data_IF_749526421718
#
_entry.id   IF_749526421718
#
_cell.length_a   1.000
_cell.length_b   1.000
_cell.length_c   1.000
_cell.angle_alpha   90.00
_cell.angle_beta   90.00
_cell.angle_gamma   90.00
#
_symmetry.space_group_name_H-M   'P 1'
#
loop_
_entity.id
_entity.type
_entity.pdbx_description
1 polymer ?
#
# COMPACT_ATOMS: atom_id res chain seq x y z
N UNK A 1 -12.00 -38.44 7.12
CA UNK A 1 -11.90 -37.56 6.23
C UNK A 1 -10.60 -36.81 6.23
N UNK A 2 -9.71 -37.05 4.91
CA UNK A 2 -8.89 -35.72 5.18
C UNK A 2 -8.97 -34.62 5.22
N UNK A 3 -8.43 -33.83 6.06
CA UNK A 3 -8.74 -32.49 6.35
C UNK A 3 -7.96 -31.35 4.99
N UNK A 4 -8.98 -30.88 3.73
CA UNK A 4 -9.10 -30.11 3.35
C UNK A 4 -7.85 -28.57 3.17
N UNK A 5 -7.09 -28.58 1.99
CA UNK A 5 -6.40 -27.56 2.07
C UNK A 5 -6.31 -26.60 1.73
N UNK A 6 -6.21 -25.24 2.31
CA UNK A 6 -6.34 -23.72 1.04
C UNK A 6 -4.49 -23.64 1.14
N UNK A 7 -4.88 -23.51 -0.22
CA UNK A 7 -3.10 -23.25 -0.75
C UNK A 7 -3.10 -21.58 -0.81
N UNK A 8 -2.04 -20.74 -0.37
CA UNK A 8 -2.36 -19.30 -0.77
C UNK A 8 -0.91 -19.29 -1.53
N UNK A 9 -0.64 -18.44 -2.77
CA UNK A 9 0.42 -18.14 -3.12
C UNK A 9 0.41 -16.61 -3.44
N UNK A 10 1.71 -16.42 -2.36
CA UNK A 10 2.02 -15.04 -2.07
C UNK A 10 1.81 -14.82 -0.48
N UNK A 11 3.15 -14.29 -0.05
CA UNK A 11 3.29 -13.84 1.58
C UNK A 11 3.37 -12.69 1.49
N UNK A 12 2.53 -11.93 0.48
CA UNK A 12 1.99 -10.31 0.69
C UNK A 12 1.17 -9.79 1.54
N UNK A 13 0.73 -8.60 1.95
CA UNK A 13 -0.23 -8.36 2.95
C UNK A 13 -1.65 -8.72 2.44
N UNK A 14 -2.12 -9.04 1.49
CA UNK A 14 -3.16 -9.85 1.13
C UNK A 14 -3.37 -10.95 1.51
N UNK A 15 -1.95 -11.84 0.93
CA UNK A 15 -2.13 -13.24 1.19
C UNK A 15 -1.97 -13.24 2.53
N UNK A 16 -0.70 -12.91 3.65
CA UNK A 16 -1.37 -13.00 4.91
C UNK A 16 -2.27 -12.89 5.29
N UNK A 17 -2.94 -12.07 5.19
CA UNK A 17 -4.83 -11.36 5.41
C UNK A 17 -5.42 -12.80 5.45
N UNK A 18 -5.71 -13.40 4.52
CA UNK A 18 -6.06 -14.41 3.70
C UNK A 18 -5.71 -15.90 4.55
N UNK A 19 -4.85 -15.79 4.95
CA UNK A 19 -4.03 -16.85 5.74
C UNK A 19 -4.67 -16.91 7.14
N UNK A 20 -4.26 -15.64 7.60
CA UNK A 20 -4.79 -15.43 9.02
C UNK A 20 -6.41 -15.43 9.33
N UNK A 21 -7.06 -15.11 8.42
CA UNK A 21 -8.38 -14.95 8.68
C UNK A 21 -9.58 -16.99 8.36
N UNK A 22 -8.39 -17.23 7.28
CA UNK A 22 -8.93 -18.71 7.36
C UNK A 22 -8.58 -20.05 8.42
N UNK A 23 -7.06 -19.03 8.93
CA UNK A 23 -6.77 -20.48 10.17
C UNK A 23 -7.33 -19.98 11.52
N UNK A 24 -7.86 -18.89 11.20
CA UNK A 24 -8.92 -18.21 12.38
C UNK A 24 -10.70 -19.07 12.54
N UNK A 25 -10.76 -19.52 11.18
CA UNK A 25 -12.25 -19.68 11.18
C UNK A 25 -13.15 -21.11 10.06
N UNK A 26 -11.78 -21.21 9.02
CA UNK A 26 -11.77 -22.41 8.41
C UNK A 26 -11.80 -23.75 9.35
N UNK A 27 -12.14 -24.95 8.86
CA UNK A 27 -11.87 -26.34 8.60
C UNK A 27 -10.92 -27.24 7.95
N UNK A 28 -10.00 -26.37 7.44
CA UNK A 28 -8.73 -26.68 6.68
C UNK A 28 -7.58 -26.29 7.10
N UNK A 29 -6.70 -27.50 6.41
CA UNK A 29 -5.16 -27.32 6.55
C UNK A 29 -4.80 -26.29 5.74
N UNK A 30 -4.15 -24.85 5.87
CA UNK A 30 -3.79 -23.94 5.45
C UNK A 30 -2.12 -24.01 4.93
N UNK A 31 -1.62 -23.53 3.82
CA UNK A 31 -0.23 -23.46 3.36
C UNK A 31 -0.21 -22.30 2.29
N UNK A 32 0.51 -21.36 3.06
CA UNK A 32 1.29 -20.12 2.34
C UNK A 32 2.65 -20.70 1.52
N UNK A 33 2.27 -20.20 0.52
CA UNK A 33 3.61 -20.26 -0.27
C UNK A 33 4.34 -19.07 -1.13
N UNK A 34 5.56 -18.83 -0.82
CA UNK A 34 5.90 -17.73 -1.20
C UNK A 34 7.25 -17.57 -2.52
N UNK A 35 7.23 -17.19 -2.93
CA UNK A 35 8.54 -17.11 -4.52
C UNK A 35 10.03 -16.90 -3.65
N UNK A 36 10.17 -15.76 -2.79
CA UNK A 36 11.05 -15.38 -2.14
C UNK A 36 11.43 -15.79 -0.65
N UNK A 37 12.87 -15.88 -0.58
CA UNK A 37 13.75 -16.42 0.55
C UNK A 37 12.72 -15.66 1.73
N UNK A 38 11.76 -14.57 1.66
CA UNK A 38 11.31 -13.68 2.75
C UNK A 38 9.75 -13.48 2.54
N UNK A 39 8.70 -13.60 3.58
CA UNK A 39 7.80 -13.11 3.05
C UNK A 39 7.73 -11.85 3.55
N UNK A 40 6.86 -10.38 2.73
CA UNK A 40 6.17 -9.23 3.06
C UNK A 40 5.82 -8.49 1.60
N UNK A 41 5.99 -9.88 0.44
CA UNK A 41 5.98 -8.92 -0.74
C UNK A 41 6.72 -7.94 -1.15
N UNK A 42 5.66 -6.98 -1.54
CA UNK A 42 6.55 -5.49 -1.84
C UNK A 42 6.70 -4.66 -0.51
N UNK A 43 6.42 -5.17 0.37
CA UNK A 43 7.19 -5.00 1.67
C UNK A 43 7.91 -5.34 2.42
N UNK A 44 9.49 -5.93 1.61
CA UNK A 44 10.51 -6.36 2.43
C UNK A 44 11.23 -5.60 2.98
N UNK A 45 12.30 -6.22 4.15
CA UNK A 45 13.30 -5.27 4.33
C UNK A 45 14.70 -6.24 3.94
N UNK A 46 15.43 -4.92 3.72
CA UNK A 46 17.13 -5.40 2.98
C UNK A 46 17.71 -4.65 3.65
N UNK A 47 18.81 -5.76 4.66
CA UNK A 47 20.19 -5.23 4.95
C UNK A 47 21.04 -4.71 4.13
N UNK A 48 21.54 -3.61 4.28
CA UNK A 48 22.70 -3.20 3.54
C UNK A 48 23.75 -3.48 4.63
N UNK A 49 25.18 -4.03 4.18
CA UNK A 49 26.11 -4.57 4.91
C UNK A 49 26.97 -2.94 4.97
N UNK A 50 27.34 -2.41 4.10
CA UNK A 50 27.68 -1.04 3.79
C UNK A 50 27.08 0.03 4.43
N UNK A 51 26.29 -0.21 4.71
CA UNK A 51 25.47 1.09 5.39
C UNK A 51 25.25 0.61 7.18
N UNK A 52 25.77 -0.31 7.41
CA UNK A 52 24.89 -1.65 8.36
C UNK A 52 23.73 -1.05 9.17
N UNK A 53 22.77 -1.04 7.62
CA UNK A 53 21.59 -0.57 8.22
C UNK A 53 20.22 -1.30 7.42
N UNK A 54 19.11 -1.87 7.98
CA UNK A 54 17.91 -2.16 7.69
C UNK A 54 17.44 -1.06 6.52
N UNK A 55 17.31 -1.38 5.43
CA UNK A 55 16.24 -0.58 4.34
C UNK A 55 14.89 -1.16 4.27
N UNK A 56 13.52 -0.68 4.02
CA UNK A 56 12.70 -1.16 3.85
C UNK A 56 11.99 -0.66 2.10
N UNK A 57 11.58 -1.33 1.59
CA UNK A 57 11.28 -1.27 0.06
C UNK A 57 10.22 0.15 0.05
N UNK A 58 10.01 0.59 1.20
CA UNK A 58 9.13 1.93 1.10
C UNK A 58 8.66 2.59 2.92
N UNK A 59 8.45 4.00 2.60
CA UNK A 59 7.64 3.81 3.86
C UNK A 59 6.56 3.41 4.20
N UNK A 60 6.01 3.24 5.46
CA UNK A 60 4.77 2.29 5.18
C UNK A 60 4.22 3.43 6.56
N UNK A 61 3.00 3.67 5.88
CA UNK A 61 2.04 4.87 6.95
C UNK A 61 0.34 3.28 6.90
N UNK A 62 -0.34 3.42 8.09
CA UNK A 62 -1.35 3.01 8.15
C UNK A 62 -2.31 4.41 8.97
N UNK A 63 -3.10 4.41 7.99
CA UNK A 63 -4.05 5.39 8.68
C UNK A 63 -5.15 5.02 10.08
N UNK A 64 -5.65 5.49 10.83
CA UNK A 64 -5.87 5.10 12.53
C UNK A 64 -7.55 5.02 11.96
N UNK A 65 -7.87 5.64 10.32
CA UNK A 65 -9.50 5.07 9.96
C UNK A 65 -9.69 4.01 9.09
N UNK A 66 -8.29 2.80 8.80
CA UNK A 66 -8.36 1.75 8.23
C UNK A 66 -8.59 0.69 8.73
N UNK A 67 -9.67 0.14 8.96
CA UNK A 67 -10.67 -0.51 9.74
C UNK A 67 -9.92 -2.35 9.66
N UNK A 68 -9.48 -2.79 8.23
CA UNK A 68 -9.13 -3.82 8.06
C UNK A 68 -7.34 -4.25 8.53
N UNK A 69 -6.91 -3.54 8.01
CA UNK A 69 -5.34 -2.96 8.38
C UNK A 69 -5.00 -2.94 10.11
N UNK A 70 -5.82 -2.26 10.86
CA UNK A 70 -5.61 -2.15 12.42
C UNK A 70 -6.11 -3.54 12.85
N UNK A 71 -7.57 -3.97 12.47
CA UNK A 71 -8.23 -5.14 13.22
C UNK A 71 -7.10 -6.24 13.17
N UNK A 72 -6.28 -6.38 11.80
CA UNK A 72 -5.45 -7.69 11.36
C UNK A 72 -4.36 -7.50 12.45
N UNK A 73 -3.91 -5.80 12.19
CA UNK A 73 -2.81 -5.47 13.13
C UNK A 73 -2.68 -5.92 14.73
N UNK A 74 -3.95 -5.94 15.17
CA UNK A 74 -4.74 -6.43 17.14
C UNK A 74 -4.54 -7.59 16.84
N UNK A 75 -5.42 -8.06 16.05
CA UNK A 75 -5.46 -9.46 15.88
C UNK A 75 -4.10 -10.30 15.95
N UNK A 76 -3.10 -9.93 15.61
CA UNK A 76 -1.85 -10.41 15.53
C UNK A 76 -1.28 -9.79 16.48
N UNK A 77 -1.20 -8.98 17.64
CA UNK A 77 -0.96 -8.47 18.60
C UNK A 77 0.30 -7.44 18.31
N UNK A 78 -0.03 -6.64 17.40
CA UNK A 78 1.23 -5.50 17.10
C UNK A 78 0.93 -4.29 17.42
N UNK A 79 -0.32 -4.11 17.71
CA UNK A 79 -0.30 -2.47 17.78
C UNK A 79 0.18 -1.87 18.61
N UNK A 80 0.99 -2.09 19.77
CA UNK A 80 1.84 -1.61 20.12
C UNK A 80 3.30 -1.09 19.22
N UNK A 81 3.61 -1.45 18.03
CA UNK A 81 4.90 -1.61 17.42
C UNK A 81 4.67 -0.39 16.19
N UNK A 82 2.95 0.25 16.34
CA UNK A 82 2.45 1.49 15.61
C UNK A 82 2.25 2.80 16.19
N UNK A 83 2.96 3.49 16.07
CA UNK A 83 2.99 5.13 16.86
C UNK A 83 2.29 6.05 15.66
N UNK A 84 1.46 6.94 16.39
CA UNK A 84 0.89 8.09 15.86
C UNK A 84 2.01 8.82 15.00
N UNK A 85 2.26 9.20 14.02
CA UNK A 85 3.03 9.99 13.30
C UNK A 85 3.00 11.83 12.94
N UNK A 86 1.81 11.68 13.27
CA UNK A 86 1.16 13.86 13.44
C UNK A 86 0.33 13.44 14.50
N UNK A 87 0.61 13.77 15.40
CA UNK A 87 -0.79 14.06 16.63
C UNK A 87 -1.35 15.23 16.58
N UNK A 88 -0.38 16.31 15.68
CA UNK A 88 -0.98 17.81 15.21
C UNK A 88 -1.52 17.97 14.49
N UNK A 89 -1.49 16.82 13.42
CA UNK A 89 -1.46 17.39 12.07
C UNK A 89 -0.31 16.99 11.06
N UNK A 90 -0.68 16.81 9.90
CA UNK A 90 0.24 16.36 8.73
C UNK A 90 1.29 18.09 8.39
N UNK A 91 2.54 18.17 8.60
CA UNK A 91 3.17 19.23 8.34
C UNK A 91 3.62 19.28 6.90
N UNK A 92 3.26 20.24 6.19
CA UNK A 92 4.13 20.15 5.03
C UNK A 92 5.05 21.51 4.96
N UNK A 93 5.85 21.54 3.63
CA UNK A 93 6.61 22.82 3.32
C UNK A 93 6.58 22.62 1.93
N UNK A 94 6.85 23.86 1.10
CA UNK A 94 6.98 24.50 0.09
C UNK A 94 8.07 24.93 -0.10
N UNK A 95 8.57 24.02 -1.01
CA UNK A 95 10.22 24.80 -1.64
C UNK A 95 10.42 25.95 -2.38
N UNK A 96 9.44 26.35 -3.25
CA UNK A 96 9.61 27.31 -4.13
C UNK A 96 9.29 29.15 -2.78
N UNK A 97 8.58 28.52 -2.04
CA UNK A 97 7.96 29.69 -1.32
C UNK A 97 8.91 29.56 0.30
N UNK A 98 9.37 28.90 0.92
CA UNK A 98 9.86 28.10 1.87
C UNK A 98 8.45 27.89 3.36
N UNK A 99 7.79 28.30 2.86
CA UNK A 99 6.36 28.24 3.59
C UNK A 99 6.33 27.03 4.46
N UNK A 100 5.98 26.76 5.79
CA UNK A 100 5.58 25.73 6.12
C UNK A 100 4.25 25.94 6.66
N UNK A 101 3.06 24.57 6.77
CA UNK A 101 2.14 24.81 7.57
C UNK A 101 1.87 23.50 7.82
N UNK A 102 0.72 22.96 8.69
CA UNK A 102 -0.02 22.05 9.27
C UNK A 102 -1.32 22.04 8.81
N UNK A 103 -1.61 20.61 7.75
CA UNK A 103 -3.13 20.28 7.95
C UNK A 103 -3.07 19.89 9.05
N UNK A 104 -4.63 20.00 9.39
CA UNK A 104 -5.13 19.39 10.53
C UNK A 104 -6.22 19.03 10.41
N UNK A 105 -7.00 17.88 9.69
CA UNK A 105 -7.84 17.10 9.97
C UNK A 105 -9.03 16.82 11.14
N UNK A 106 -10.33 17.56 11.00
CA UNK A 106 -11.14 17.05 12.21
C UNK A 106 -11.60 15.42 11.89
N UNK A 107 -12.67 15.10 13.02
CA UNK A 107 -12.53 13.69 12.78
C UNK A 107 -14.10 14.10 13.23
N UNK A 108 -14.86 13.18 12.47
CA UNK A 108 -16.83 13.59 12.06
C UNK A 108 -16.83 13.20 10.68
N UNK A 109 -18.19 13.27 10.86
CA UNK A 109 -19.16 12.52 9.62
C UNK A 109 -18.93 13.81 8.51
N UNK A 110 -19.03 15.19 9.00
CA UNK A 110 -18.61 16.41 8.54
C UNK A 110 -17.50 17.39 8.90
N UNK A 111 -16.82 17.70 7.82
CA UNK A 111 -15.64 18.04 8.12
C UNK A 111 -15.32 19.42 8.59
N UNK A 112 -15.80 20.00 9.35
CA UNK A 112 -16.24 21.39 9.81
C UNK A 112 -14.91 21.99 10.07
N UNK A 113 -13.83 21.16 10.24
CA UNK A 113 -12.52 21.74 10.03
C UNK A 113 -11.76 22.65 8.91
N UNK A 114 -12.37 22.25 7.80
CA UNK A 114 -12.72 23.64 6.95
C UNK A 114 -12.47 24.59 6.57
N UNK A 115 -13.63 24.92 7.38
CA UNK A 115 -14.30 26.72 8.18
C UNK A 115 -12.98 27.17 8.64
N UNK A 116 -12.23 26.63 9.42
CA UNK A 116 -10.80 27.51 10.49
C UNK A 116 -9.54 27.01 9.31
N UNK A 117 -9.42 28.81 8.79
CA UNK A 117 -8.47 28.87 8.02
C UNK A 117 -6.75 28.13 8.62
N UNK A 118 -6.68 28.38 10.02
CA UNK A 118 -5.65 27.57 10.41
C UNK A 118 -5.38 26.09 10.23
N UNK A 119 -6.39 25.50 10.12
CA UNK A 119 -6.23 23.64 9.74
C UNK A 119 -6.16 23.91 8.49
N UNK A 120 -6.54 24.59 7.58
CA UNK A 120 -6.43 24.31 5.87
C UNK A 120 -5.19 24.54 5.40
N UNK A 121 -4.75 24.05 4.49
CA UNK A 121 -3.83 24.46 3.13
C UNK A 121 -3.65 25.70 2.97
N UNK A 122 -2.78 26.44 3.50
CA UNK A 122 -2.93 28.42 3.47
C UNK A 122 -3.12 28.93 2.59
N UNK A 123 -3.81 29.68 1.68
CA UNK A 123 -3.95 30.31 0.57
C UNK A 123 -5.32 29.81 0.02
N UNK A 124 -5.67 28.74 0.89
CA UNK A 124 -7.07 27.70 -0.24
C UNK A 124 -8.01 28.37 0.54
N UNK A 125 -9.29 28.15 -0.36
CA UNK A 125 -10.95 28.97 -0.13
C UNK A 125 -11.63 28.04 0.37
N UNK A 126 -12.98 27.75 1.02
CA UNK A 126 -13.81 27.06 1.42
C UNK A 126 -14.02 26.12 0.24
N UNK A 127 -14.65 26.91 -1.00
CA UNK A 127 -14.83 26.76 -2.28
C UNK A 127 -13.92 25.32 -2.61
N UNK A 128 -12.65 25.34 -2.44
CA UNK A 128 -11.66 24.75 -2.79
C UNK A 128 -11.88 23.25 -2.35
N UNK A 129 -12.32 22.75 -1.07
CA UNK A 129 -12.90 21.80 -0.90
C UNK A 129 -14.20 21.08 -0.85
N UNK A 130 -15.27 21.80 -1.58
CA UNK A 130 -16.23 21.29 -2.34
C UNK A 130 -16.26 20.11 -2.95
N UNK A 131 -15.05 20.33 -4.20
CA UNK A 131 -15.42 18.80 -4.92
C UNK A 131 -15.14 17.55 -3.92
N UNK A 132 -14.88 17.53 -2.95
CA UNK A 132 -14.92 16.56 -1.99
C UNK A 132 -16.29 15.90 -1.72
N UNK A 133 -17.12 16.56 -1.61
CA UNK A 133 -18.39 16.30 -1.46
C UNK A 133 -19.09 15.46 -2.33
N UNK A 134 -18.73 15.88 -4.20
CA UNK A 134 -19.28 14.88 -5.49
C UNK A 134 -18.35 13.78 -5.31
N UNK A 135 -17.15 14.06 -5.51
CA UNK A 135 -16.40 12.63 -5.59
C UNK A 135 -16.86 10.97 -5.29
N UNK A 136 -17.48 11.13 -3.87
CA UNK A 136 -18.04 9.65 -3.65
C UNK A 136 -19.00 9.36 -4.43
N UNK A 137 -19.31 10.42 -5.41
CA UNK A 137 -20.97 10.05 -6.40
C UNK A 137 -20.26 9.82 -7.73
N UNK A 138 -18.57 10.10 -8.15
CA UNK A 138 -18.43 10.61 -9.29
C UNK A 138 -18.24 9.08 -10.05
N UNK A 139 -19.04 8.97 -11.77
CA UNK A 139 -19.05 8.01 -12.45
C UNK A 139 -17.40 7.71 -12.33
N UNK A 140 -17.48 5.98 -12.85
CA UNK A 140 -16.38 4.94 -12.76
C UNK A 140 -15.33 5.23 -13.83
N UNK A 141 -15.49 6.66 -14.74
CA UNK A 141 -14.77 6.84 -16.16
C UNK A 141 -14.77 8.33 -15.85
N UNK A 142 -14.92 8.84 -15.19
CA UNK A 142 -14.50 10.35 -14.65
C UNK A 142 -13.27 10.89 -13.73
N UNK A 143 -12.29 11.41 -14.60
CA UNK A 143 -10.76 11.84 -14.07
C UNK A 143 -11.26 12.95 -12.65
N UNK A 144 -10.31 13.31 -11.43
CA UNK A 144 -10.35 13.54 -10.93
C UNK A 144 -10.02 15.56 -11.15
N UNK A 145 -9.30 15.15 -12.04
CA UNK A 145 -9.37 16.76 -12.91
C UNK A 145 -10.20 17.23 -13.26
N UNK A 146 -11.56 16.51 -13.38
CA UNK A 146 -12.95 17.34 -13.71
C UNK A 146 -13.50 17.79 -13.00
N UNK A 147 -13.13 17.59 -11.35
CA UNK A 147 -13.73 17.80 -10.21
C UNK A 147 -12.76 18.93 -9.53
N UNK A 148 -11.75 18.61 -9.55
CA UNK A 148 -10.43 19.90 -8.50
C UNK A 148 -9.88 20.80 -9.74
N UNK A 149 -9.61 21.87 -9.33
CA UNK A 149 -8.61 22.48 -10.15
C UNK A 149 -7.26 21.97 -10.32
N UNK A 150 -7.48 22.39 -11.68
CA UNK A 150 -5.78 21.62 -11.97
C UNK A 150 -4.16 22.44 -11.90
N UNK A 151 -4.80 23.84 -11.37
CA UNK A 151 -4.16 24.95 -11.35
C UNK A 151 -4.14 25.62 -9.92
N UNK A 152 -3.05 26.36 -9.50
CA UNK A 152 -2.97 27.23 -8.49
C UNK A 152 -3.12 26.89 -7.00
N UNK A 153 -3.03 27.82 -5.99
CA UNK A 153 -2.30 27.19 -5.01
C UNK A 153 -3.60 25.88 -4.20
N UNK A 154 -4.63 25.65 -4.62
CA UNK A 154 -5.47 24.50 -4.30
C UNK A 154 -4.69 23.07 -4.86
N UNK A 155 -4.64 23.50 -6.16
CA UNK A 155 -4.27 21.93 -7.15
C UNK A 155 -2.94 21.70 -6.21
N UNK A 156 -2.00 22.91 -6.00
CA UNK A 156 -0.61 22.52 -5.66
C UNK A 156 -0.04 22.02 -4.34
N UNK A 157 -1.19 22.64 -3.60
CA UNK A 157 -0.83 22.84 -1.88
C UNK A 157 -1.98 21.40 -0.92
N UNK A 158 -3.37 21.05 -2.03
CA UNK A 158 -4.02 20.01 -1.55
C UNK A 158 -4.26 19.39 -2.49
N UNK A 159 -4.60 19.24 -4.06
CA UNK A 159 -5.22 18.28 -4.11
C UNK A 159 -4.28 17.50 -4.95
N UNK A 160 -3.23 17.95 -5.81
CA UNK A 160 -2.00 16.97 -6.16
C UNK A 160 -1.13 16.06 -5.14
N UNK A 161 -0.87 17.32 -3.72
CA UNK A 161 -0.50 16.09 -2.68
C UNK A 161 -1.27 14.77 -2.14
N UNK A 162 -2.45 15.33 -2.36
CA UNK A 162 -3.47 14.29 -2.29
C UNK A 162 -4.17 13.35 -3.25
N UNK A 163 -3.58 12.89 -4.78
CA UNK A 163 -3.71 12.27 -4.92
C UNK A 163 -2.55 11.45 -5.02
N UNK A 164 -1.19 11.80 -5.38
CA UNK A 164 -0.01 11.37 -5.49
C UNK A 164 0.27 10.56 -3.86
N UNK A 165 -0.18 10.80 -2.63
CA UNK A 165 -0.25 10.55 -1.60
C UNK A 165 -1.07 8.96 -1.62
N UNK A 166 -2.13 9.42 -2.29
CA UNK A 166 -3.37 8.32 -1.38
C UNK A 166 -3.89 7.29 -3.04
N UNK A 167 -3.02 7.48 -4.22
CA UNK A 167 -3.42 6.69 -5.17
C UNK A 167 -2.07 6.70 -5.99
N UNK A 168 -0.94 7.26 -5.98
CA UNK A 168 0.44 7.08 -6.72
C UNK A 168 0.18 7.42 -8.35
N UNK A 169 -1.02 7.79 -8.23
CA UNK A 169 -1.43 8.79 -9.44
C UNK A 169 -1.37 9.92 -9.87
N UNK A 170 -1.16 11.19 -10.76
CA UNK A 170 -1.59 12.32 -11.04
C UNK A 170 -2.37 12.87 -10.92
N UNK A 171 -3.08 14.18 -10.40
CA UNK A 171 -4.20 14.51 -10.55
C UNK A 171 -5.07 14.38 -12.19
N UNK A 172 -4.76 14.63 -12.96
CA UNK A 172 -4.73 14.79 -14.35
C UNK A 172 -5.37 13.08 -14.75
N UNK A 173 -4.67 12.41 -14.21
CA UNK A 173 -4.35 10.84 -14.50
C UNK A 173 -5.46 9.77 -13.46
N UNK A 174 -6.18 10.44 -12.80
CA UNK A 174 -6.23 9.62 -11.75
C UNK A 174 -7.80 9.48 -11.44
N UNK A 175 -8.51 8.24 -11.29
CA UNK A 175 -9.85 7.94 -11.14
C UNK A 175 -10.49 8.94 -9.79
N UNK A 176 -11.79 9.92 -10.31
CA UNK A 176 -12.26 10.61 -9.13
C UNK A 176 -13.38 9.87 -8.60
N UNK A 177 -13.60 8.52 -8.51
CA UNK A 177 -14.00 7.43 -7.83
C UNK A 177 -13.25 6.92 -6.65
N UNK A 178 -11.80 6.45 -7.37
CA UNK A 178 -10.76 6.43 -6.25
C UNK A 178 -10.70 7.08 -5.29
N UNK A 179 -10.42 8.45 -5.85
CA UNK A 179 -10.10 9.39 -4.97
C UNK A 179 -11.22 9.98 -4.18
N UNK A 180 -12.14 9.39 -4.55
CA UNK A 180 -13.27 9.91 -3.51
C UNK A 180 -13.21 8.77 -2.45
N UNK A 181 -13.12 7.55 -2.41
CA UNK A 181 -12.67 6.12 -1.51
C UNK A 181 -11.77 6.62 -0.82
N UNK A 182 -10.59 7.18 -1.56
CA UNK A 182 -9.30 7.73 -0.11
C UNK A 182 -9.83 8.76 0.23
N UNK A 183 -10.47 9.74 -0.09
CA UNK A 183 -11.22 10.88 0.47
C UNK A 183 -11.48 10.79 2.16
N UNK A 184 -12.50 9.91 1.94
CA UNK A 184 -13.04 8.81 2.76
C UNK A 184 -12.47 8.85 3.81
N UNK A 185 -11.18 7.85 3.52
CA UNK A 185 -10.31 7.37 4.62
C UNK A 185 -9.44 7.95 5.41
N UNK A 186 -9.31 9.43 4.61
CA UNK A 186 -7.88 9.98 5.10
C UNK A 186 -9.05 11.63 5.52
N UNK A 187 -8.81 12.82 4.68
CA UNK A 187 -9.05 14.10 5.37
C UNK A 187 -10.77 13.81 5.57
N UNK A 188 -11.32 13.32 5.62
CA UNK A 188 -12.90 13.46 5.92
C UNK A 188 -12.86 12.78 7.31
N UNK A 189 -12.52 11.64 7.41
CA UNK A 189 -12.48 10.71 8.39
C UNK A 189 -11.59 11.37 9.70
N UNK A 190 -10.64 12.52 9.36
CA UNK A 190 -9.57 13.17 10.50
C UNK A 190 -8.61 11.60 11.02
N UNK A 191 -8.18 10.96 9.67
CA UNK A 191 -7.32 10.15 9.84
C UNK A 191 -6.24 10.36 10.46
N UNK A 192 -5.68 9.64 11.22
CA UNK A 192 -3.86 10.01 11.78
C UNK A 192 -3.17 8.98 11.13
N UNK A 193 -2.32 9.55 10.22
CA UNK A 193 -0.97 8.28 9.62
C UNK A 193 -0.14 7.81 11.31
N UNK A 194 -0.02 6.56 11.10
CA UNK A 194 0.56 5.86 12.09
C UNK A 194 1.96 5.34 11.11
N UNK A 195 2.70 5.32 11.54
CA UNK A 195 3.77 4.67 11.09
C UNK A 195 4.44 3.58 12.17
N UNK A 196 5.00 2.27 11.84
CA UNK A 196 5.69 1.63 12.45
C UNK A 196 7.25 1.91 13.31
N UNK A 197 7.36 1.71 14.55
CA UNK A 197 8.07 2.16 15.29
C UNK A 197 9.80 1.35 14.74
N UNK A 198 9.63 -0.07 14.67
CA UNK A 198 11.13 -0.64 13.80
C UNK A 198 10.84 -1.17 12.76
N UNK A 199 10.25 -0.60 12.15
CA UNK A 199 9.98 -1.21 10.81
C UNK A 199 8.53 -2.44 10.20
N UNK A 200 8.45 -2.41 9.17
CA UNK A 200 7.40 -2.79 9.10
C UNK A 200 7.04 -4.37 8.83
N UNK A 201 8.53 -4.92 8.91
CA UNK A 201 8.56 -6.22 9.10
C UNK A 201 8.27 -6.92 10.37
N UNK A 202 8.95 -5.55 11.45
CA UNK A 202 8.87 -6.59 12.82
C UNK A 202 7.51 -5.67 13.60
N UNK A 203 6.61 -4.98 12.43
CA UNK A 203 5.47 -4.35 13.25
C UNK A 203 4.18 -5.06 12.43
N UNK A 204 4.68 -6.47 11.26
CA UNK A 204 3.36 -6.87 10.44
C UNK A 204 3.90 -8.36 10.34
N UNK A 205 4.85 -8.60 9.31
CA UNK A 205 5.31 -9.36 8.57
C UNK A 205 5.64 -10.57 9.93
N UNK A 206 6.23 -10.49 11.24
CA UNK A 206 7.07 -11.12 12.01
C UNK A 206 5.72 -11.50 12.72
N UNK A 207 5.11 -10.93 12.93
CA UNK A 207 3.57 -11.53 13.74
C UNK A 207 2.65 -11.85 13.13
N UNK A 208 2.60 -11.56 12.02
CA UNK A 208 1.79 -12.56 11.24
C UNK A 208 2.21 -13.96 10.64
N UNK A 209 3.48 -13.69 10.54
CA UNK A 209 3.96 -15.25 10.55
C UNK A 209 3.99 -16.00 11.84
N UNK A 210 4.09 -15.56 12.73
CA UNK A 210 3.89 -16.17 14.63
C UNK A 210 2.98 -16.44 14.32
N UNK A 211 1.80 -15.73 14.54
CA UNK A 211 0.44 -15.79 14.10
C UNK A 211 -0.06 -17.19 13.79
N UNK A 212 0.58 -17.25 12.44
CA UNK A 212 -0.11 -18.39 11.57
C UNK A 212 0.47 -19.66 11.96
N UNK A 213 1.76 -19.59 12.37
CA UNK A 213 2.64 -21.47 12.79
C UNK A 213 1.56 -21.52 14.02
N UNK A 214 0.78 -21.28 15.24
CA UNK A 214 0.76 -20.76 16.20
C UNK A 214 -0.61 -21.54 15.82
N UNK A 215 -1.16 -21.06 14.87
CA UNK A 215 -2.69 -21.57 14.34
C UNK A 215 -2.41 -22.74 13.41
N UNK A 216 -1.58 -23.72 13.32
CA UNK A 216 -0.81 -24.53 12.45
C UNK A 216 -0.79 -24.19 10.99
N UNK A 217 -0.58 -23.32 10.74
CA UNK A 217 -0.85 -22.78 9.43
C UNK A 217 0.75 -23.03 8.81
N UNK A 218 1.35 -23.72 7.76
CA UNK A 218 2.69 -23.25 6.77
C UNK A 218 2.99 -22.40 6.20
N UNK A 219 3.82 -22.07 6.22
CA UNK A 219 4.66 -20.94 5.45
C UNK A 219 6.10 -21.58 4.64
N UNK A 220 5.61 -21.83 3.69
CA UNK A 220 7.08 -22.26 2.79
C UNK A 220 7.56 -20.66 1.62
N UNK A 221 8.63 -20.70 2.09
CA UNK A 221 9.65 -20.12 1.03
C UNK A 221 9.99 -20.43 0.21
N UNK A 222 10.65 -19.58 -0.83
CA UNK A 222 11.56 -20.06 -2.05
C UNK A 222 10.46 -21.01 -2.66
N UNK A 223 9.66 -20.69 -2.76
CA UNK A 223 8.42 -21.87 -3.76
C UNK A 223 7.78 -20.82 -4.64
N UNK A 224 8.01 -21.14 -5.61
CA UNK A 224 7.67 -19.89 -6.40
C UNK A 224 6.53 -21.02 -7.88
N UNK A 225 5.12 -20.99 -7.45
CA UNK A 225 4.51 -21.46 -8.59
C UNK A 225 4.66 -20.77 -10.04
N UNK A 226 4.78 -22.29 -11.01
CA UNK A 226 5.24 -21.55 -12.32
C UNK A 226 3.82 -21.66 -13.37
N UNK A 227 2.90 -22.47 -13.08
CA UNK A 227 1.39 -22.64 -13.63
C UNK A 227 0.51 -23.28 -12.60
N UNK A 228 -0.51 -22.75 -13.09
CA UNK A 228 -1.60 -23.60 -12.57
C UNK A 228 -2.49 -24.56 -13.35
N UNK A 229 -2.60 -26.13 -13.31
CA UNK A 229 -3.47 -26.87 -13.92
C UNK A 229 -4.89 -26.73 -13.71
N UNK A 230 -5.48 -25.97 -15.01
CA UNK A 230 -6.82 -25.56 -14.75
C UNK A 230 -7.87 -26.18 -15.26
N UNK A 231 -8.45 -26.86 -14.97
CA UNK A 231 -9.53 -28.04 -15.49
C UNK A 231 -10.61 -26.83 -15.92
N UNK A 232 -12.04 -27.62 -16.47
CA UNK A 232 -12.91 -26.73 -16.72
C UNK A 232 -13.83 -25.74 -16.05
N UNK A 233 -13.72 -26.31 -14.77
CA UNK A 233 -14.43 -25.83 -13.83
C UNK A 233 -13.72 -25.19 -12.35
N UNK A 234 -12.42 -26.18 -11.91
CA UNK A 234 -11.90 -26.00 -10.71
C UNK A 234 -10.11 -25.90 -11.08
N UNK A 235 -9.43 -25.56 -10.22
CA UNK A 235 -8.22 -26.16 -10.43
C UNK A 235 -7.65 -26.85 -9.87
N UNK A 236 -7.12 -27.63 -10.77
CA UNK A 236 -6.63 -29.54 -10.52
C UNK A 236 -5.41 -29.66 -9.88
N UNK A 237 -4.36 -28.65 -10.33
CA UNK A 237 -2.79 -28.83 -9.82
C UNK A 237 -2.14 -27.38 -9.87
N UNK A 238 -1.35 -27.11 -8.74
CA UNK A 238 0.13 -26.25 -8.52
C UNK A 238 1.52 -26.75 -9.21
N UNK A 239 1.68 -26.12 -10.05
CA UNK A 239 2.79 -26.85 -10.75
C UNK A 239 3.90 -25.58 -10.41
N UNK A 240 4.80 -26.11 -9.13
CA UNK A 240 5.96 -25.28 -8.41
C UNK A 240 7.36 -25.53 -9.56
N UNK A 241 8.46 -24.77 -9.38
CA UNK A 241 9.41 -24.80 -10.25
C UNK A 241 10.33 -26.46 -10.02
N UNK A 242 10.34 -27.07 -8.63
CA UNK A 242 10.74 -28.57 -7.98
C UNK A 242 9.82 -29.06 -8.22
N UNK A 243 8.64 -29.01 -7.54
CA UNK A 243 7.67 -29.90 -7.16
C UNK A 243 6.20 -29.59 -8.09
N UNK A 244 5.26 -30.71 -7.77
CA UNK A 244 3.66 -30.46 -8.48
C UNK A 244 2.88 -30.97 -6.77
N UNK A 245 1.70 -29.88 -6.99
CA UNK A 245 0.81 -30.44 -5.60
C UNK A 245 -0.46 -30.52 -6.44
N UNK A 246 -1.07 -31.96 -6.53
CA UNK A 246 -2.16 -32.30 -7.30
C UNK A 246 -3.63 -31.83 -6.33
N UNK A 247 -4.34 -31.41 -6.20
CA UNK A 247 -5.63 -30.90 -5.80
C UNK A 247 -6.24 -32.08 -5.32
N UNK A 248 -6.72 -32.15 -4.28
CA UNK A 248 -7.69 -33.26 -4.09
C UNK A 248 -9.17 -32.04 -3.87
N UNK A 249 -10.26 -33.16 -4.04
CA UNK A 249 -12.03 -32.65 -3.52
C UNK A 249 -11.48 -32.02 -2.02
N UNK A 250 -11.99 -30.72 -2.57
CA UNK A 250 -12.25 -30.22 -1.33
C UNK A 250 -10.96 -28.98 -0.83
N UNK A 251 -9.82 -29.16 -1.72
CA UNK A 251 -8.78 -28.10 -1.56
C UNK A 251 -9.00 -26.90 -2.57
N UNK A 252 -8.71 -25.66 -1.96
CA UNK A 252 -8.86 -24.31 -2.82
C UNK A 252 -7.80 -23.54 -2.72
N UNK A 253 -7.63 -22.77 -3.50
CA UNK A 253 -6.37 -21.80 -3.60
C UNK A 253 -6.67 -20.03 -3.50
N UNK A 254 -5.97 -20.02 -3.04
CA UNK A 254 -5.95 -18.06 -3.23
C UNK A 254 -5.16 -17.54 -3.74
N UNK A 255 -5.04 -16.83 -5.41
CA UNK A 255 -3.75 -16.27 -5.85
C UNK A 255 -3.62 -14.94 -5.04
N UNK A 256 -2.72 -14.84 -4.32
CA UNK A 256 -2.11 -13.39 -3.90
C UNK A 256 -1.39 -12.68 -4.36
N UNK A 257 -0.83 -12.74 -5.34
CA UNK A 257 0.11 -12.87 -6.59
C UNK A 257 0.09 -11.04 -6.88
N UNK A 258 0.97 -10.76 -7.54
CA UNK A 258 0.58 -9.19 -8.35
C UNK A 258 0.21 -9.68 -9.40
N UNK A 259 -0.74 -8.62 -9.98
CA UNK A 259 -2.07 -8.36 -10.87
C UNK A 259 -1.39 -9.01 -12.41
N UNK A 260 -0.25 -9.06 -12.70
CA UNK A 260 0.65 -9.30 -14.25
C UNK A 260 0.66 -10.99 -13.79
N UNK A 261 1.22 -11.20 -12.56
CA UNK A 261 1.41 -12.69 -12.36
C UNK A 261 0.17 -13.36 -12.48
N UNK A 262 -0.94 -12.91 -11.88
CA UNK A 262 -2.26 -13.70 -11.67
C UNK A 262 -3.10 -14.12 -12.93
N UNK A 263 -2.43 -12.96 -13.79
CA UNK A 263 -3.20 -12.96 -15.14
C UNK A 263 -2.47 -14.08 -16.35
N UNK A 264 -0.98 -14.20 -15.78
CA UNK A 264 -0.20 -15.16 -16.41
C UNK A 264 -0.55 -16.47 -16.25
N UNK A 265 -0.76 -17.13 -14.70
CA UNK A 265 -0.89 -17.84 -14.19
C UNK A 265 -2.35 -18.64 -14.57
N UNK A 266 -3.46 -17.67 -14.94
CA UNK A 266 -4.91 -18.06 -14.82
C UNK A 266 -5.09 -16.94 -16.42
N UNK A 267 -5.02 -17.29 -17.23
CA UNK A 267 -5.51 -16.68 -18.34
C UNK A 267 -6.74 -16.24 -18.93
N UNK A 268 -7.21 -15.25 -19.53
CA UNK A 268 -8.51 -14.70 -19.24
C UNK A 268 -8.92 -14.28 -18.45
N UNK A 269 -8.50 -13.96 -17.09
CA UNK A 269 -8.49 -13.12 -16.07
C UNK A 269 -7.97 -11.48 -16.75
N UNK A 270 -9.27 -10.56 -15.95
CA UNK A 270 -9.28 -9.34 -16.55
C UNK A 270 -8.39 -8.66 -15.25
N UNK A 271 -7.26 -7.97 -15.56
CA UNK A 271 -6.29 -7.54 -14.28
C UNK A 271 -5.50 -5.79 -15.17
N UNK A 272 -5.26 -5.20 -13.60
CA UNK A 272 -4.68 -3.99 -14.38
C UNK A 272 -3.62 -4.00 -14.73
N UNK A 273 -3.34 -3.65 -16.15
CA UNK A 273 -1.93 -3.70 -16.90
C UNK A 273 -0.62 -2.68 -16.84
N UNK A 274 -1.19 -1.48 -16.42
CA UNK A 274 -0.34 -0.26 -16.15
C UNK A 274 -0.29 -0.09 -14.90
N UNK A 275 1.01 0.57 -14.11
CA UNK A 275 1.16 0.56 -13.39
C UNK A 275 2.72 1.48 -13.02
N UNK A 276 2.15 2.20 -11.83
CA UNK A 276 2.66 3.56 -11.50
C UNK A 276 4.15 3.08 -10.49
N UNK A 277 5.37 3.94 -10.71
CA UNK A 277 6.35 3.61 -10.28
C UNK A 277 6.86 3.92 -8.67
N UNK A 278 7.24 3.91 -8.34
CA UNK A 278 7.73 5.02 -6.76
C UNK A 278 8.95 4.66 -6.55
N UNK A 279 9.76 5.84 -5.94
CA UNK A 279 11.50 5.61 -5.50
C UNK A 279 11.12 6.13 -4.16
N UNK A 280 11.83 5.23 -3.33
CA UNK A 280 12.45 6.08 -1.88
C UNK A 280 13.56 5.79 -1.96
N UNK A 281 14.42 7.19 -1.28
CA UNK A 281 16.11 7.00 -1.28
C UNK A 281 16.02 7.27 0.48
N UNK A 282 16.97 6.23 0.90
CA UNK A 282 16.72 6.44 2.60
C UNK A 282 18.81 6.93 2.62
N UNK A 283 18.90 7.66 3.90
CA UNK A 283 19.99 8.52 4.11
C UNK A 283 20.32 7.83 5.40
N UNK A 284 21.82 7.28 5.78
CA UNK A 284 21.80 6.46 7.13
C UNK A 284 22.23 7.52 8.00
N UNK A 285 20.99 8.59 8.68
CA UNK A 285 21.23 10.04 9.93
C UNK A 285 20.20 9.99 10.84
N UNK A 286 20.60 10.07 11.80
CA UNK A 286 19.86 10.34 12.72
C UNK A 286 19.14 11.91 12.09
N UNK A 287 17.85 12.06 12.43
CA UNK A 287 16.55 12.77 12.14
C UNK A 287 17.08 14.36 13.18
N UNK A 288 17.39 15.20 13.03
CA UNK A 288 17.26 16.36 14.31
C UNK A 288 16.42 16.42 14.77
N UNK A 289 15.79 16.73 16.34
CA UNK A 289 14.81 16.54 17.38
C UNK A 289 13.95 17.09 16.72
N UNK A 290 13.99 18.50 16.36
CA UNK A 290 12.36 18.94 15.56
C UNK A 290 12.10 19.12 14.30
N UNK A 291 12.65 17.68 13.58
CA UNK A 291 12.52 17.45 12.41
C UNK A 291 10.74 16.43 12.52
N UNK A 292 9.95 16.38 11.86
CA UNK A 292 8.60 16.00 11.93
C UNK A 292 8.65 14.76 11.58
N UNK A 293 8.01 13.75 12.34
CA UNK A 293 8.16 12.17 12.10
C UNK A 293 7.65 11.95 10.51
N UNK A 294 7.21 12.50 9.91
CA UNK A 294 6.13 13.05 8.67
C UNK A 294 6.16 14.50 8.15
N UNK A 295 6.78 14.55 6.96
CA UNK A 295 6.58 16.11 6.35
C UNK A 295 6.13 15.30 4.97
N UNK A 296 5.15 16.31 4.45
CA UNK A 296 4.85 16.51 2.86
C UNK A 296 5.34 17.74 2.05
N UNK A 297 6.19 17.52 0.88
CA UNK A 297 6.71 18.15 0.22
C UNK A 297 5.84 19.12 -0.77
N UNK A 298 5.48 20.06 -1.21
CA UNK A 298 5.40 20.48 -2.37
C UNK A 298 6.53 21.52 -3.41
N UNK A 299 6.24 21.30 -4.32
CA UNK A 299 7.23 21.89 -5.46
C UNK A 299 8.37 21.76 -4.94
N UNK A 300 8.87 20.61 -4.77
CA UNK A 300 10.27 19.97 -4.34
C UNK A 300 10.42 18.81 -5.79
N UNK A 301 11.70 17.92 -5.18
CA UNK A 301 11.82 16.78 -6.12
C UNK A 301 11.52 15.48 -5.65
N UNK A 302 11.06 16.01 -4.55
CA UNK A 302 10.28 14.28 -3.50
C UNK A 302 9.02 14.76 -3.27
N UNK A 303 7.96 14.15 -2.53
CA UNK A 303 6.28 14.28 -2.25
C UNK A 303 6.67 14.39 -0.45
N UNK A 304 7.20 13.22 -0.09
CA UNK A 304 7.41 12.83 1.11
C UNK A 304 8.57 12.38 2.26
N UNK A 305 9.00 13.04 3.06
CA UNK A 305 9.63 12.88 4.06
C UNK A 305 9.28 12.04 5.32
N UNK A 306 10.23 11.05 5.80
CA UNK A 306 9.83 10.11 7.16
C UNK A 306 11.07 10.19 7.86
N UNK A 307 10.93 10.45 8.95
CA UNK A 307 11.77 9.94 9.96
C UNK A 307 11.84 9.43 10.80
N UNK A 308 12.69 8.30 10.94
CA UNK A 308 12.75 7.35 12.07
C UNK A 308 13.92 7.39 12.27
N UNK A 309 13.93 5.76 13.13
CA UNK A 309 15.68 5.26 14.41
C UNK A 309 16.64 5.72 12.86
N UNK A 310 17.70 6.88 13.58
CA UNK A 310 18.76 6.44 12.53
C UNK A 310 19.27 7.06 11.01
N UNK A 311 17.48 7.15 10.81
CA UNK A 311 17.88 7.29 9.38
C UNK A 311 16.62 8.56 8.98
N UNK A 312 16.77 9.27 7.76
CA UNK A 312 15.68 9.86 6.75
C UNK A 312 15.52 9.38 5.61
N UNK A 313 14.18 9.21 5.27
CA UNK A 313 13.88 8.49 3.98
C UNK A 313 12.66 9.58 3.19
N UNK A 314 12.93 9.86 1.62
CA UNK A 314 12.19 10.71 1.04
C UNK A 314 11.57 9.56 0.17
N UNK A 315 10.61 9.71 -0.17
CA UNK A 315 9.69 8.82 -1.47
C UNK A 315 9.22 10.11 -2.41
N UNK A 316 9.51 10.04 -3.61
CA UNK A 316 9.04 10.22 -5.09
C UNK A 316 7.78 9.20 -5.23
N UNK A 317 6.73 10.12 -5.32
CA UNK A 317 5.68 8.63 -6.16
C UNK A 317 5.10 9.75 -7.44
N UNK A 318 4.62 8.28 -8.41
CA UNK A 318 4.26 8.55 -9.50
C UNK A 318 5.86 9.18 -10.56
N UNK A 319 6.85 8.01 -10.20
CA UNK A 319 8.38 8.55 -10.52
C UNK A 319 8.38 7.78 -11.96
N UNK A 320 7.71 7.85 -12.63
CA UNK A 320 7.92 7.32 -14.04
C UNK A 320 9.51 8.24 -14.71
N UNK A 321 9.36 9.51 -14.54
CA UNK A 321 10.35 10.40 -14.99
C UNK A 321 11.87 9.86 -14.24
N UNK A 322 11.63 9.90 -12.94
CA UNK A 322 12.95 9.89 -12.13
C UNK A 322 13.36 8.72 -12.29
N UNK A 323 12.49 7.83 -12.85
CA UNK A 323 13.43 6.25 -12.78
C UNK A 323 14.51 6.11 -13.80
N UNK A 324 14.98 6.90 -14.65
CA UNK A 324 15.83 6.80 -15.64
C UNK A 324 17.13 7.72 -14.65
N UNK A 325 17.11 8.54 -13.64
CA UNK A 325 17.90 9.01 -13.34
C UNK A 325 18.84 8.38 -12.61
N UNK A 326 20.54 8.89 -13.04
CA UNK A 326 21.50 8.44 -12.54
C UNK A 326 21.47 8.52 -11.00
N UNK A 327 21.50 7.25 -10.14
CA UNK A 327 21.61 6.91 -9.02
C UNK A 327 22.35 8.38 -7.84
N UNK A 328 23.21 8.56 -8.18
CA UNK A 328 24.25 9.28 -7.09
C UNK A 328 23.85 10.72 -7.73
N UNK A 329 23.30 10.96 -9.03
CA UNK A 329 23.05 12.73 -9.11
C UNK A 329 21.23 12.48 -8.01
N UNK A 330 20.57 11.57 -8.18
CA UNK A 330 19.35 11.56 -8.17
C UNK A 330 19.29 11.77 -6.26
N UNK A 331 20.37 11.05 -5.69
CA UNK A 331 20.79 11.03 -4.13
C UNK A 331 20.93 12.66 -3.50
N UNK A 332 22.17 12.53 -4.39
CA UNK A 332 22.70 14.43 -4.20
C UNK A 332 21.56 15.71 -3.94
N UNK A 333 20.67 15.35 -5.41
CA UNK A 333 19.21 16.12 -5.35
C UNK A 333 18.55 16.27 -4.42
N UNK A 334 17.98 14.84 -4.02
CA UNK A 334 17.31 14.59 -3.32
C UNK A 334 17.75 15.04 -1.47
N UNK A 335 19.21 14.95 -1.46
CA UNK A 335 19.92 15.38 -0.41
C UNK A 335 19.90 16.57 0.00
N UNK A 336 20.29 17.60 -1.14
CA UNK A 336 19.95 18.79 -0.99
C UNK A 336 18.87 19.19 -0.32
N UNK A 337 17.37 18.89 -1.32
CA UNK A 337 15.98 19.16 -0.26
C UNK A 337 16.14 19.32 1.37
N UNK A 338 16.73 17.48 1.92
CA UNK A 338 16.68 17.36 3.12
C UNK A 338 17.47 17.90 3.46
N UNK A 339 18.62 18.51 3.39
CA UNK A 339 19.23 19.30 4.27
C UNK A 339 19.40 20.72 4.53
N UNK A 340 18.37 21.11 3.59
CA UNK A 340 17.68 22.75 3.66
C UNK A 340 16.21 22.41 4.73
N UNK A 341 15.61 21.44 4.40
CA UNK A 341 14.68 21.34 5.33
C UNK A 341 15.31 20.94 6.63
N UNK A 342 16.22 20.57 7.05
CA UNK A 342 16.31 19.98 8.28
C UNK A 342 17.18 20.76 8.94
N UNK A 343 17.98 21.50 8.14
CA UNK A 343 19.33 22.39 8.53
C UNK A 343 20.88 21.44 8.97
N UNK A 344 20.70 19.96 8.15
CA UNK A 344 22.04 18.97 8.11
C UNK A 344 22.63 19.73 7.06
N UNK A 345 23.67 19.14 7.14
CA UNK A 345 25.16 19.20 6.15
C UNK A 345 24.77 18.91 4.93
N UNK A 346 25.20 19.80 3.24
CA UNK A 346 24.86 19.29 2.04
C UNK A 346 25.75 17.96 2.03
N UNK A 347 26.73 17.26 2.69
CA UNK A 347 27.29 16.24 1.92
C UNK A 347 26.62 15.16 2.36
N UNK A 348 25.60 14.58 1.57
CA UNK A 348 24.95 13.31 1.63
C UNK A 348 25.88 12.32 2.54
N UNK A 349 25.00 11.52 3.83
CA UNK A 349 25.67 10.47 4.65
C UNK A 349 25.57 9.67 3.74
N UNK A 350 25.74 7.98 4.25
CA UNK A 350 25.71 7.21 3.62
C UNK A 350 24.23 7.18 3.00
N UNK A 351 23.89 6.40 1.87
CA UNK A 351 22.14 6.60 0.97
C UNK A 351 22.05 4.98 0.66
N UNK A 352 20.51 4.60 0.18
CA UNK A 352 20.26 3.87 -0.49
C UNK A 352 18.66 4.38 -1.41
N UNK A 353 19.28 3.91 -2.23
CA UNK A 353 17.63 4.07 -3.10
C UNK A 353 16.93 2.66 -4.04
N UNK A 354 15.67 3.10 -3.25
CA UNK A 354 14.91 1.95 -3.81
C UNK A 354 13.92 1.98 -5.03
N UNK A 355 14.14 1.37 -5.87
CA UNK A 355 13.36 2.02 -7.22
C UNK A 355 12.44 0.54 -7.37
N UNK A 356 11.34 0.77 -7.26
CA UNK A 356 9.99 -0.05 -7.98
C UNK A 356 8.84 0.50 -8.98
N UNK A 357 9.21 -0.10 -10.07
CA UNK A 357 8.63 0.30 -11.55
C UNK A 357 7.37 -0.52 -11.01
N UNK A 358 6.73 -1.53 -10.51
CA UNK A 358 5.35 -1.51 -10.03
C UNK A 358 5.04 -1.58 -8.94
N UNK A 359 5.03 -0.40 -8.13
CA UNK A 359 4.86 0.19 -7.30
C UNK A 359 3.60 -0.05 -6.38
N UNK A 360 2.23 0.61 -7.35
CA UNK A 360 0.72 0.22 -7.57
C UNK A 360 0.45 0.45 -8.88
N UNK A 361 -0.70 -0.35 -8.89
CA UNK A 361 -1.16 -0.01 -10.59
C UNK A 361 -1.82 1.43 -10.54
N UNK A 362 -1.78 1.83 -11.71
CA UNK A 362 -1.97 3.21 -11.90
C UNK A 362 -3.47 3.57 -11.74
N UNK A 363 -3.82 4.39 -10.34
CA UNK A 363 -5.05 4.66 -10.64
C UNK A 363 -5.97 5.84 -11.29
N UNK A 364 -6.42 4.87 -12.67
CA UNK A 364 -6.63 5.81 -13.74
C UNK A 364 -7.93 4.40 -13.95
N UNK A 365 -9.37 5.71 -14.47
CA UNK A 365 -10.61 4.96 -14.67
C UNK A 365 -10.47 3.69 -15.56
N UNK A 366 -9.66 3.55 -16.50
CA UNK A 366 -9.50 2.44 -17.53
C UNK A 366 -9.03 1.42 -16.38
N UNK A 367 -7.99 1.52 -15.83
CA UNK A 367 -7.14 0.26 -14.54
C UNK A 367 -8.19 -0.09 -13.92
N UNK A 368 -8.80 0.98 -13.37
CA UNK A 368 -9.75 0.76 -12.47
C UNK A 368 -10.96 -0.56 -13.09
N UNK A 369 -11.06 -0.13 -13.66
CA UNK A 369 -12.50 -1.22 -14.71
C UNK A 369 -11.85 -2.47 -14.94
N UNK A 370 -10.45 -2.61 -15.16
CA UNK A 370 -9.62 -3.92 -15.51
C UNK A 370 -9.69 -4.40 -14.18
N UNK A 371 -9.89 -4.17 -12.61
CA UNK A 371 -9.98 -4.79 -11.77
C UNK A 371 -10.99 -6.07 -11.45
N UNK A 372 -9.94 -7.43 -11.28
CA UNK A 372 -11.18 -8.37 -11.04
C UNK A 372 -11.73 -8.58 -9.90
N UNK A 373 -13.30 -9.49 -9.79
CA UNK A 373 -13.65 -9.69 -8.53
C UNK A 373 -12.54 -10.56 -8.07
N UNK A 374 -12.88 -10.75 -6.77
CA UNK A 374 -12.08 -11.89 -5.85
C UNK A 374 -12.66 -13.29 -6.41
N UNK A 375 -13.99 -13.26 -7.13
CA UNK A 375 -14.33 -14.90 -7.41
C UNK A 375 -13.45 -15.32 -8.95
N UNK A 376 -13.27 -16.34 -9.46
CA UNK A 376 -13.38 -16.69 -10.51
C UNK A 376 -13.61 -17.75 -11.53
N UNK A 377 -13.64 -17.72 -12.57
CA UNK A 377 -14.20 -18.94 -13.51
C UNK A 377 -14.75 -19.68 -12.43
N UNK A 378 -13.24 -20.47 -12.08
CA UNK A 378 -12.94 -21.39 -11.47
C UNK A 378 -13.30 -21.44 -9.80
N UNK A 379 -14.43 -22.67 -9.59
CA UNK A 379 -15.15 -22.69 -8.39
C UNK A 379 -13.99 -22.81 -6.92
N UNK A 380 -13.07 -23.32 -6.99
CA UNK A 380 -12.11 -23.21 -6.28
C UNK A 380 -10.83 -22.39 -6.12
N UNK A 381 -10.88 -21.34 -7.01
CA UNK A 381 -9.62 -20.77 -7.15
C UNK A 381 -10.42 -19.30 -7.06
N UNK A 382 -9.74 -18.29 -5.55
CA UNK A 382 -10.05 -17.01 -5.32
C UNK A 382 -8.68 -16.07 -5.75
N UNK A 383 -8.76 -14.55 -5.94
CA UNK A 383 -8.04 -13.59 -5.85
C UNK A 383 -7.72 -12.61 -4.70
N UNK A 384 -7.01 -12.75 -4.55
CA UNK A 384 -6.61 -11.29 -3.39
C UNK A 384 -5.41 -10.47 -3.30
N UNK A 385 -5.13 -9.40 -3.32
CA UNK A 385 -4.57 -8.39 -4.04
C UNK A 385 -5.02 -6.93 -3.60
N UNK A 386 -4.31 -5.98 -3.23
CA UNK A 386 -4.71 -4.27 -3.63
C UNK A 386 -5.69 -3.96 -4.95
N UNK A 387 -5.16 -4.79 -6.07
CA UNK A 387 -5.90 -4.73 -7.44
C UNK A 387 -7.17 -5.24 -7.55
N UNK A 388 -7.42 -6.35 -6.60
CA UNK A 388 -8.98 -6.62 -6.95
C UNK A 388 -9.76 -6.06 -6.19
N UNK A 389 -10.84 -5.69 -7.07
CA UNK A 389 -12.24 -5.05 -6.80
C UNK A 389 -12.66 -4.73 -5.39
N UNK A 390 -12.35 -4.01 -4.80
CA UNK A 390 -12.96 -4.30 -3.11
C UNK A 390 -13.32 -2.43 -3.10
N UNK A 391 -13.58 -1.43 -4.26
CA UNK A 391 -13.63 -0.06 -4.04
C UNK A 391 -12.81 0.59 -3.03
N UNK A 392 -11.57 0.16 -3.21
CA UNK A 392 -10.27 0.82 -2.80
C UNK A 392 -9.22 1.16 -4.00
N UNK A 393 -8.14 2.15 -3.43
CA UNK A 393 -6.83 2.21 -4.60
C UNK A 393 -5.84 1.43 -3.78
N UNK A 394 -4.65 1.23 -4.64
CA UNK A 394 -3.92 0.15 -4.33
C UNK A 394 -3.34 0.67 -2.72
N UNK A 395 -3.43 0.46 -1.80
CA UNK A 395 -3.12 0.52 -0.08
C UNK A 395 -3.36 -0.60 0.82
N UNK A 396 -2.17 -0.79 1.79
CA UNK A 396 -2.18 -1.69 2.86
C UNK A 396 -3.76 -2.26 3.06
N UNK A 397 -4.94 -1.22 3.24
CA UNK A 397 -6.16 -1.26 3.50
C UNK A 397 -6.99 -2.34 2.62
N UNK A 398 -6.81 -1.87 1.60
CA UNK A 398 -7.16 -2.93 -0.03
C UNK A 398 -6.38 -3.98 0.13
N UNK A 399 -5.21 -4.01 0.35
CA UNK A 399 -4.71 -5.32 0.21
C UNK A 399 -5.34 -6.29 1.59
N UNK A 400 -5.29 -6.08 2.64
CA UNK A 400 -5.89 -6.32 3.88
C UNK A 400 -7.30 -6.73 3.71
N UNK A 401 -8.06 -6.35 3.54
CA UNK A 401 -9.20 -6.34 2.91
C UNK A 401 -9.76 -7.37 1.80
N UNK A 402 -9.07 -7.18 0.97
CA UNK A 402 -9.34 -8.00 -0.42
C UNK A 402 -8.41 -9.54 0.59
N UNK A 403 -7.63 -9.97 1.01
CA UNK A 403 -7.07 -10.93 1.73
C UNK A 403 -8.49 -11.72 2.61
N UNK A 404 -8.89 -10.87 3.38
CA UNK A 404 -10.41 -10.85 4.28
C UNK A 404 -11.52 -11.36 3.38
N UNK A 405 -12.09 -10.89 2.53
CA UNK A 405 -12.90 -11.14 1.16
C UNK A 405 -12.46 -11.97 0.49
N UNK A 406 -11.13 -12.60 -0.23
CA UNK A 406 -10.49 -13.92 -0.34
C UNK A 406 -11.46 -15.13 0.47
N UNK A 407 -10.63 -15.07 2.03
CA UNK A 407 -10.76 -15.81 2.97
C UNK A 407 -12.48 -15.97 3.20
N UNK A 408 -13.45 -15.14 3.50
CA UNK A 408 -14.74 -15.52 3.39
C UNK A 408 -15.06 -16.16 2.36
N UNK A 409 -14.90 -15.77 1.01
CA UNK A 409 -15.36 -16.71 -0.09
C UNK A 409 -14.89 -18.04 -0.37
N UNK A 410 -13.24 -18.32 0.03
CA UNK A 410 -12.73 -19.52 -0.07
C UNK A 410 -13.75 -20.71 1.56
N UNK A 411 -13.87 -19.95 2.42
CA UNK A 411 -14.68 -20.44 3.66
C UNK A 411 -16.08 -20.97 3.14
N UNK A 412 -17.03 -20.08 2.65
CA UNK A 412 -18.19 -20.39 2.34
C UNK A 412 -18.10 -21.36 1.08
N UNK A 413 -17.04 -21.95 0.32
CA UNK A 413 -17.16 -22.53 -0.76
C UNK A 413 -16.75 -24.05 0.12
N UNK A 414 -15.50 -23.84 0.93
CA UNK A 414 -15.33 -25.13 1.55
C UNK A 414 -16.78 -25.62 2.58
N UNK A 415 -17.31 -24.82 3.47
CA UNK A 415 -18.49 -25.09 3.69
C UNK A 415 -20.16 -25.55 3.06
N UNK A 416 -19.38 -25.61 1.25
CA UNK A 416 -20.45 -26.23 0.34
C UNK A 416 -19.87 -27.15 -0.42
N UNK A 417 -19.12 -28.06 0.34
CA UNK A 417 -18.20 -29.44 -0.06
C UNK A 417 -18.90 -30.72 1.11
#
# INVERSE_FOLDING_TARGET
MKRPTVHVIGAGASGLSAALHLAATAKADIVVHESAAQAGGRRRTFFDDAAAMSFESGPRVVLSSWRYALGLIEAIGARAQWRDAAPGGVTFADMASGERWTLRPGGGPLPWWIFDPRRRAPQTRLRDYWPAARLGRAPANALLGDYVPSFGRAAERLWRPFALAALNTDLERASARLAGAALGETLLGGARPLTPVRGFERAFVEPAAKALRRRGAAIRLERRLAALDLASEEAAGLEFEHDRVDLERGDGVILATPPQVAAALAPGLSAPQESNAAIVAHFAISPPPAAPPILGLVNGAFHWMFCGEGRISVAIRDAGVAMASPRERLAADLWREVAALTGLSDAPPAWRIIRQAHATFAATPRQDALRPSCETPWRNLFLAGAYVQNGLPDTLESAVRSGALAAARARKWLEAQ
#
